data_IF_304647617290
#
_entry.id   IF_304647617290
#
_cell.length_a   1.000
_cell.length_b   1.000
_cell.length_c   1.000
_cell.angle_alpha   90.00
_cell.angle_beta   90.00
_cell.angle_gamma   90.00
#
_symmetry.space_group_name_H-M   'P 1'
#
loop_
_entity.id
_entity.type
_entity.pdbx_description
1 polymer ?
#
# COMPACT_ATOMS: atom_id res chain seq x y z
N UNK A 1 12.69 -7.01 11.75
CA UNK A 1 11.92 -7.16 10.67
C UNK A 1 11.78 -5.62 10.20
N UNK A 2 12.01 -4.83 8.71
CA UNK A 2 12.03 -3.78 8.53
C UNK A 2 10.41 -2.80 8.75
N UNK A 3 9.53 -3.94 9.39
CA UNK A 3 7.99 -3.87 9.30
C UNK A 3 8.03 -3.55 11.07
N UNK A 4 8.45 -4.21 12.13
CA UNK A 4 8.80 -3.96 13.32
C UNK A 4 9.14 -2.61 13.95
N UNK A 5 9.35 -1.52 13.53
CA UNK A 5 9.34 -0.38 13.63
C UNK A 5 8.36 0.86 13.48
N UNK A 6 6.78 0.31 12.95
CA UNK A 6 5.78 1.00 12.60
C UNK A 6 5.13 0.57 13.71
N UNK A 7 4.83 1.84 14.59
CA UNK A 7 3.98 1.68 15.47
C UNK A 7 2.41 2.15 14.56
N UNK A 8 1.26 0.92 14.87
CA UNK A 8 -0.19 0.77 14.67
C UNK A 8 -0.84 2.00 15.75
N UNK A 9 -1.38 3.33 14.68
CA UNK A 9 -2.01 4.55 15.57
C UNK A 9 -3.85 3.77 15.74
N UNK A 10 -3.70 3.66 17.81
CA UNK A 10 -5.00 3.35 17.45
C UNK A 10 -6.03 4.80 17.02
N UNK A 11 -7.17 3.81 16.55
CA UNK A 11 -8.63 4.49 15.98
C UNK A 11 -8.85 5.51 17.06
N UNK A 12 -8.56 5.52 17.89
CA UNK A 12 -9.36 6.47 19.39
C UNK A 12 -8.25 7.84 19.42
N UNK A 13 -7.16 7.95 19.23
CA UNK A 13 -6.25 9.45 19.03
C UNK A 13 -6.89 10.47 17.51
N UNK A 14 -7.81 9.77 17.02
CA UNK A 14 -8.69 10.36 15.91
C UNK A 14 -10.09 11.97 16.39
N UNK A 15 -9.74 12.05 17.69
CA UNK A 15 -10.68 13.18 18.42
C UNK A 15 -9.99 14.30 18.15
N UNK A 16 -9.29 14.81 17.93
CA UNK A 16 -8.91 16.48 17.64
C UNK A 16 -7.75 16.25 16.74
N UNK A 17 -8.17 15.80 14.95
CA UNK A 17 -6.94 15.61 14.44
C UNK A 17 -7.63 16.05 13.19
N UNK A 18 -8.28 17.35 12.92
CA UNK A 18 -8.96 18.04 11.91
C UNK A 18 -8.01 18.27 10.25
N UNK A 19 -6.87 17.64 10.80
CA UNK A 19 -5.87 18.10 9.32
C UNK A 19 -4.47 16.47 9.49
N UNK A 20 -5.30 15.53 9.58
CA UNK A 20 -4.43 14.09 9.56
C UNK A 20 -4.84 13.66 8.34
N UNK A 21 -3.71 12.97 7.56
CA UNK A 21 -4.22 12.92 6.14
C UNK A 21 -3.44 10.99 6.67
N UNK A 22 -4.00 10.32 6.36
CA UNK A 22 -3.51 9.22 6.39
C UNK A 22 -3.22 8.30 5.25
N UNK A 23 -2.13 8.02 4.88
CA UNK A 23 -1.54 7.42 3.86
C UNK A 23 -1.06 5.59 4.20
N UNK A 24 -1.56 4.65 3.30
CA UNK A 24 -0.61 3.15 3.41
C UNK A 24 0.62 3.28 2.40
N UNK A 25 1.57 2.51 3.55
CA UNK A 25 2.90 2.17 2.57
C UNK A 25 2.57 0.69 1.80
N UNK A 26 2.60 0.73 0.21
CA UNK A 26 1.88 0.61 -0.63
C UNK A 26 3.50 -0.74 -0.80
N UNK A 27 4.50 -0.94 -0.46
CA UNK A 27 5.24 -1.91 -0.26
C UNK A 27 4.85 -3.04 0.74
N UNK A 28 4.45 -2.27 1.89
CA UNK A 28 4.09 -3.57 3.14
C UNK A 28 2.71 -3.94 2.23
N UNK A 29 1.69 -3.77 1.84
CA UNK A 29 0.47 -3.82 1.41
C UNK A 29 0.60 -5.45 0.39
N UNK A 30 1.50 -5.09 -0.35
CA UNK A 30 1.83 -5.87 -1.58
C UNK A 30 2.09 -7.37 -0.34
N UNK A 31 2.59 -7.11 0.16
CA UNK A 31 3.32 -8.69 1.34
C UNK A 31 1.72 -9.11 2.12
N UNK A 32 0.77 -8.58 2.69
CA UNK A 32 -0.35 -9.05 2.97
C UNK A 32 -1.44 -9.23 2.16
N UNK A 33 -1.23 -8.89 0.71
CA UNK A 33 -2.28 -9.84 -0.64
C UNK A 33 -1.78 -11.08 -0.88
N UNK A 34 -2.95 -12.03 -1.05
CA UNK A 34 -2.60 -13.40 -1.26
C UNK A 34 -2.75 -13.42 -3.10
N UNK A 35 -1.76 -13.57 -3.27
CA UNK A 35 -1.85 -13.77 -5.30
C UNK A 35 -2.05 -14.76 -6.07
N UNK A 36 -3.21 -14.54 -7.04
CA UNK A 36 -2.80 -16.11 -7.86
C UNK A 36 -2.14 -16.20 -8.74
N UNK A 37 -1.78 -17.35 -9.51
CA UNK A 37 -0.96 -18.49 -9.83
C UNK A 37 -1.16 -18.11 -11.12
N UNK A 38 -0.26 -17.01 -12.06
CA UNK A 38 -0.33 -17.16 -13.47
C UNK A 38 -0.69 -15.37 -13.61
N UNK A 39 -0.69 -14.59 -13.59
CA UNK A 39 -1.67 -13.66 -13.42
C UNK A 39 -1.12 -12.35 -14.30
N UNK A 40 -1.71 -11.17 -15.48
CA UNK A 40 -1.04 -10.82 -15.92
C UNK A 40 -1.35 -9.19 -15.26
N UNK A 41 -0.52 -8.70 -15.43
CA UNK A 41 -0.84 -7.14 -14.89
C UNK A 41 -1.96 -6.67 -14.26
N UNK A 42 -2.57 -7.04 -15.12
CA UNK A 42 -4.20 -6.57 -14.79
C UNK A 42 -4.88 -7.45 -13.95
N UNK A 43 -4.77 -8.39 -13.81
CA UNK A 43 -5.19 -9.24 -13.02
C UNK A 43 -4.47 -8.94 -11.79
N UNK A 44 -3.12 -8.93 -11.60
CA UNK A 44 -2.99 -8.64 -10.32
C UNK A 44 -3.30 -7.16 -10.05
N UNK A 45 -3.20 -5.89 -11.00
CA UNK A 45 -3.82 -4.46 -10.22
C UNK A 45 -5.17 -4.80 -9.76
N UNK A 46 -6.13 -5.69 -10.64
CA UNK A 46 -7.59 -5.82 -10.32
C UNK A 46 -7.50 -6.48 -8.57
N UNK A 47 -6.69 -7.78 -8.38
CA UNK A 47 -6.78 -8.18 -7.31
C UNK A 47 -5.96 -7.08 -6.14
N UNK A 48 -5.44 -6.41 -6.00
CA UNK A 48 -5.01 -4.79 -5.39
C UNK A 48 -5.61 -4.18 -5.02
N UNK A 49 -6.46 -3.45 -6.09
CA UNK A 49 -7.23 -2.97 -5.86
C UNK A 49 -8.58 -2.93 -5.03
N UNK A 50 -8.90 -4.64 -5.74
CA UNK A 50 -10.22 -5.24 -4.63
C UNK A 50 -9.64 -5.44 -2.93
N UNK A 51 -9.05 -5.59 -2.86
CA UNK A 51 -8.29 -6.24 -1.59
C UNK A 51 -7.96 -4.47 -1.03
N UNK A 52 -7.55 -3.51 -1.49
CA UNK A 52 -8.01 -2.27 -0.70
C UNK A 52 -9.15 -1.43 -0.75
N UNK A 53 -10.49 -1.78 -1.91
CA UNK A 53 -11.08 -1.41 -1.48
C UNK A 53 -12.43 -1.53 -0.38
N UNK A 54 -11.71 -3.61 -0.23
CA UNK A 54 -12.47 -4.22 0.63
C UNK A 54 -12.00 -3.83 2.24
N UNK A 55 -10.78 -3.84 2.34
CA UNK A 55 -10.27 -3.53 3.80
C UNK A 55 -9.84 -1.87 3.95
N UNK A 56 -10.03 -1.42 3.21
CA UNK A 56 -9.47 0.24 3.73
C UNK A 56 -10.34 1.32 2.89
N UNK A 57 -11.53 0.71 2.45
CA UNK A 57 -12.59 1.79 1.77
C UNK A 57 -11.91 2.19 0.37
N UNK A 58 -12.69 3.26 -0.36
CA UNK A 58 -12.82 3.90 -1.52
C UNK A 58 -11.85 4.66 -2.12
N UNK A 59 -11.62 5.80 -0.76
CA UNK A 59 -10.52 7.06 -1.13
C UNK A 59 -9.33 6.63 0.46
N UNK A 60 -8.16 6.61 -0.79
CA UNK A 60 -7.39 6.05 0.25
C UNK A 60 -6.12 6.43 -0.54
N UNK A 61 -5.26 6.94 -0.03
CA UNK A 61 -4.10 7.20 -0.79
C UNK A 61 -3.06 6.35 -0.51
N UNK A 62 -1.97 5.81 -1.45
CA UNK A 62 -1.18 4.77 -1.29
C UNK A 62 0.31 5.39 -1.79
N UNK A 63 1.51 5.14 -0.86
CA UNK A 63 2.97 5.39 -1.37
C UNK A 63 3.36 4.06 -1.19
N UNK A 64 4.14 4.07 -2.68
CA UNK A 64 4.87 3.30 -2.93
C UNK A 64 6.31 4.05 -2.74
N UNK A 65 7.60 3.10 -1.95
CA UNK A 65 9.06 3.23 -2.50
C UNK A 65 9.50 3.71 -4.07
N UNK A 66 10.53 4.87 -4.13
CA UNK A 66 10.55 4.67 -5.83
C UNK A 66 11.67 4.07 -5.78
N UNK A 67 11.72 3.55 -7.48
CA UNK A 67 12.96 2.55 -7.82
C UNK A 67 14.49 3.81 -7.52
N UNK A 68 15.41 2.95 -6.90
CA UNK A 68 16.49 3.83 -7.23
C UNK A 68 16.41 4.10 -8.35
N UNK A 69 17.88 5.26 -9.10
CA UNK A 69 17.65 5.79 -9.92
C UNK A 69 19.03 5.21 -10.66
N UNK A 70 18.94 3.84 -10.74
CA UNK A 70 19.58 2.81 -11.69
C UNK A 70 19.43 3.35 -12.98
N UNK A 71 20.40 4.60 -13.37
CA UNK A 71 20.13 4.57 -15.17
C UNK A 71 20.72 3.42 -15.85
N UNK A 72 19.97 2.54 -15.77
CA UNK A 72 19.48 1.42 -16.90
C UNK A 72 18.77 1.98 -17.96
N UNK A 73 19.66 2.75 -19.38
CA UNK A 73 19.60 2.67 -20.37
C UNK A 73 19.24 1.53 -20.91
N UNK A 74 18.05 0.88 -20.90
CA UNK A 74 17.29 -0.50 -22.08
C UNK A 74 17.87 0.05 -23.73
N UNK A 75 18.55 -0.86 -24.02
CA UNK A 75 18.82 -0.53 -25.14
C UNK A 75 17.73 -1.81 -26.15
#
# INVERSE_FOLDING_TARGET
MFYDIFDTVPEQLVGNADNLYFVLDGGSLIHHVVWPKKETFGDVYATYMSYIKRHYGNEVTIVFDGYTECSINTK
#
